data_IF_206875814463
#
_entry.id   IF_206875814463
#
_cell.length_a   1.000
_cell.length_b   1.000
_cell.length_c   1.000
_cell.angle_alpha   90.00
_cell.angle_beta   90.00
_cell.angle_gamma   90.00
#
_symmetry.space_group_name_H-M   'P 1'
#
loop_
_entity.id
_entity.type
_entity.pdbx_description
1 polymer ?
#
# COMPACT_ATOMS: atom_id res chain seq x y z
N UNK A 1 0.57 14.69 -5.69
CA UNK A 1 -0.84 14.84 -5.14
C UNK A 1 -1.72 13.53 -5.06
N UNK A 2 -2.30 12.93 -4.55
CA UNK A 2 -2.53 11.69 -4.90
C UNK A 2 -4.39 12.00 -4.89
N UNK A 3 -4.73 11.02 -6.26
CA UNK A 3 -5.98 11.26 -6.75
C UNK A 3 -6.60 9.89 -7.26
N UNK A 4 -7.66 9.58 -6.75
CA UNK A 4 -8.12 8.21 -7.13
C UNK A 4 -9.47 8.48 -8.18
N UNK A 5 -9.63 7.71 -9.07
CA UNK A 5 -9.76 7.98 -10.52
C UNK A 5 -10.78 6.63 -11.05
N UNK A 6 -11.66 6.39 -10.95
CA UNK A 6 -12.81 5.34 -11.52
C UNK A 6 -12.54 5.73 -12.91
N UNK A 7 -12.00 4.96 -13.93
CA UNK A 7 -12.02 4.74 -15.47
C UNK A 7 -12.80 3.99 -16.04
N UNK A 8 -13.75 4.08 -16.98
CA UNK A 8 -14.41 3.00 -17.23
C UNK A 8 -13.71 2.86 -18.85
N UNK A 9 -13.98 1.75 -19.29
CA UNK A 9 -12.89 1.19 -20.23
C UNK A 9 -14.21 0.78 -21.67
N UNK A 10 -13.90 1.70 -22.52
CA UNK A 10 -14.62 1.90 -23.69
C UNK A 10 -15.26 0.67 -24.01
N UNK A 11 -14.32 -0.33 -24.15
CA UNK A 11 -14.66 -1.72 -24.39
C UNK A 11 -13.75 -2.68 -23.24
N UNK A 12 -14.04 -3.22 -22.42
CA UNK A 12 -13.61 -3.91 -21.26
C UNK A 12 -13.58 -3.63 -20.38
N UNK A 13 -13.51 -4.62 -19.32
CA UNK A 13 -13.58 -4.67 -17.45
C UNK A 13 -13.65 -2.92 -16.78
N UNK A 14 -14.12 -3.08 -16.15
CA UNK A 14 -13.93 -1.83 -15.18
C UNK A 14 -12.78 -1.60 -14.41
N UNK A 15 -12.29 -0.37 -14.20
CA UNK A 15 -10.95 -0.31 -13.41
C UNK A 15 -11.20 0.58 -12.97
N UNK A 16 -10.98 0.71 -11.54
CA UNK A 16 -10.23 1.77 -9.92
C UNK A 16 -8.63 1.55 -10.07
N UNK A 17 -8.40 2.96 -10.04
CA UNK A 17 -7.10 3.95 -10.67
C UNK A 17 -6.83 4.70 -9.26
N UNK A 18 -5.44 4.08 -8.25
CA UNK A 18 -4.88 4.93 -7.33
C UNK A 18 -3.98 5.54 -8.28
N UNK A 19 -3.75 7.12 -8.49
CA UNK A 19 -2.43 7.46 -8.99
C UNK A 19 -2.16 8.13 -8.26
N UNK A 20 -0.63 8.13 -7.90
CA UNK A 20 0.34 8.87 -7.17
C UNK A 20 1.23 9.61 -8.12
N UNK A 21 1.06 10.94 -7.38
CA UNK A 21 2.29 11.63 -8.15
C UNK A 21 3.15 12.29 -6.84
N UNK A 22 4.31 11.94 -7.58
CA UNK A 22 6.25 12.13 -6.90
C UNK A 22 6.80 13.18 -7.24
N UNK A 23 7.24 14.66 -7.24
CA UNK A 23 8.22 15.20 -7.72
C UNK A 23 9.63 14.71 -7.07
N UNK A 24 11.06 15.16 -8.02
CA UNK A 24 11.95 14.59 -7.82
C UNK A 24 13.04 15.32 -8.47
N UNK A 25 14.08 15.72 -8.15
CA UNK A 25 14.90 16.82 -8.98
C UNK A 25 14.09 17.91 -10.37
N UNK A 26 12.97 18.15 -10.33
CA UNK A 26 12.23 18.96 -11.58
C UNK A 26 11.31 18.28 -12.13
N UNK A 27 11.48 16.50 -12.07
CA UNK A 27 10.73 15.78 -12.63
C UNK A 27 9.36 15.41 -12.23
N UNK A 28 8.36 15.53 -12.84
CA UNK A 28 7.40 14.65 -12.18
C UNK A 28 6.86 12.50 -12.70
N UNK A 29 7.05 11.76 -11.90
CA UNK A 29 6.63 10.99 -11.50
C UNK A 29 5.28 10.44 -11.24
N UNK A 30 4.36 9.97 -11.99
CA UNK A 30 3.31 9.45 -11.67
C UNK A 30 3.71 7.67 -11.78
N UNK A 31 2.74 7.05 -10.69
CA UNK A 31 2.56 5.63 -10.16
C UNK A 31 0.77 5.25 -10.05
N UNK A 32 1.07 4.41 -10.87
CA UNK A 32 -0.85 3.89 -11.01
C UNK A 32 -0.93 2.51 -10.35
N UNK A 33 -1.81 2.35 -9.63
CA UNK A 33 -2.31 0.75 -9.22
C UNK A 33 -3.82 0.54 -9.84
N UNK A 34 -4.28 -0.18 -10.52
CA UNK A 34 -5.14 -0.70 -11.23
C UNK A 34 -5.80 -1.86 -10.52
N UNK A 35 -7.07 -1.34 -9.99
CA UNK A 35 -8.07 -2.81 -9.59
C UNK A 35 -9.37 -3.19 -10.51
N UNK A 36 -9.27 -4.06 -11.25
CA UNK A 36 -10.44 -4.51 -11.47
C UNK A 36 -11.91 -4.44 -10.65
N UNK A 37 -13.00 -3.21 -10.83
CA UNK A 37 -13.91 -3.26 -10.39
C UNK A 37 -14.72 -4.45 -9.28
N UNK A 38 -14.81 -5.48 -10.25
CA UNK A 38 -15.18 -7.15 -10.33
C UNK A 38 -14.48 -7.27 -8.37
N UNK A 39 -12.95 -6.96 -8.19
CA UNK A 39 -12.34 -7.97 -7.56
C UNK A 39 -12.14 -6.57 -6.38
N UNK A 40 -12.67 -5.28 -6.50
CA UNK A 40 -12.24 -4.23 -5.06
C UNK A 40 -12.58 -5.03 -4.05
N UNK A 41 -14.02 -5.32 -3.99
CA UNK A 41 -14.36 -5.83 -2.74
C UNK A 41 -13.23 -6.43 -1.90
N UNK A 42 -13.00 -8.08 -2.50
CA UNK A 42 -12.42 -9.33 -2.62
C UNK A 42 -10.65 -8.15 -2.01
N UNK A 43 -10.25 -7.43 -3.25
CA UNK A 43 -8.73 -6.84 -2.49
C UNK A 43 -9.01 -5.60 -1.90
N UNK A 44 -9.95 -5.00 -1.45
CA UNK A 44 -9.96 -3.63 0.11
C UNK A 44 -10.08 -4.95 1.14
N UNK A 45 -10.82 -6.38 1.20
CA UNK A 45 -10.58 -6.99 2.78
C UNK A 45 -9.62 -7.90 2.73
N UNK A 46 -8.71 -8.07 1.59
CA UNK A 46 -7.40 -8.68 2.23
C UNK A 46 -6.51 -7.63 2.70
N UNK A 47 -6.84 -6.17 2.00
CA UNK A 47 -5.71 -5.18 2.77
C UNK A 47 -6.11 -5.09 4.33
N UNK A 48 -7.38 -5.01 4.37
CA UNK A 48 -8.34 -4.91 5.57
C UNK A 48 -7.61 -5.66 6.79
N UNK A 49 -7.69 -7.16 5.99
CA UNK A 49 -6.96 -8.44 6.89
C UNK A 49 -5.63 -8.22 7.00
N UNK A 50 -4.64 -7.89 6.10
CA UNK A 50 -3.54 -7.96 6.46
C UNK A 50 -3.12 -6.75 7.23
N UNK A 51 -3.44 -5.45 7.38
CA UNK A 51 -3.05 -4.57 8.35
C UNK A 51 -3.70 -4.98 9.99
N UNK A 52 -4.62 -5.21 10.00
CA UNK A 52 -5.05 -6.26 10.94
C UNK A 52 -3.94 -6.70 11.29
N UNK A 53 -3.82 -8.05 11.08
CA UNK A 53 -2.58 -8.81 11.47
C UNK A 53 -1.64 -8.68 11.82
N UNK A 54 -0.69 -7.25 10.74
CA UNK A 54 0.48 -6.86 11.42
C UNK A 54 0.38 -5.69 12.59
N UNK A 55 -0.82 -5.47 13.10
CA UNK A 55 -1.02 -4.54 13.96
C UNK A 55 -1.42 -5.75 15.47
N UNK A 56 -2.11 -6.69 14.87
CA UNK A 56 -2.35 -7.54 16.20
C UNK A 56 -0.85 -8.47 16.31
N UNK A 57 -0.01 -9.14 15.76
CA UNK A 57 0.91 -9.60 15.69
C UNK A 57 2.71 -9.00 16.06
N UNK A 58 2.77 -7.53 15.50
CA UNK A 58 3.75 -7.09 15.37
C UNK A 58 3.16 -5.48 16.40
N UNK A 59 2.45 -5.38 16.69
CA UNK A 59 1.73 -4.00 17.45
C UNK A 59 2.56 -2.77 16.31
N UNK A 60 2.42 -2.92 14.84
CA UNK A 60 2.66 -1.66 13.70
C UNK A 60 1.06 -1.14 13.92
N UNK A 61 1.13 0.66 14.25
CA UNK A 61 0.41 1.33 14.16
C UNK A 61 -0.58 1.29 12.93
N UNK A 62 -2.02 1.10 12.23
CA UNK A 62 -2.39 1.48 11.34
C UNK A 62 -3.27 3.15 11.12
N UNK A 63 -2.80 3.67 11.89
CA UNK A 63 -2.98 5.42 11.72
C UNK A 63 -1.95 6.30 11.45
N UNK A 64 -0.78 5.59 11.24
CA UNK A 64 0.39 6.32 10.70
C UNK A 64 0.34 6.07 9.17
N UNK A 65 0.90 6.91 8.09
CA UNK A 65 1.91 5.96 6.63
C UNK A 65 2.85 5.42 7.28
N UNK A 66 3.13 4.33 6.45
CA UNK A 66 4.03 3.31 6.98
C UNK A 66 5.14 3.60 5.87
N UNK A 67 6.13 4.67 5.90
CA UNK A 67 7.08 5.01 5.32
C UNK A 67 7.75 3.86 4.92
N UNK A 68 7.81 3.21 3.73
CA UNK A 68 8.61 1.58 3.62
C UNK A 68 10.32 1.75 3.92
N UNK A 69 11.05 2.64 3.56
CA UNK A 69 12.40 3.05 4.00
C UNK A 69 12.68 3.13 5.36
N UNK A 70 11.53 4.13 6.36
CA UNK A 70 11.75 4.16 7.63
C UNK A 70 10.98 2.63 8.29
N UNK A 71 10.00 2.10 7.85
CA UNK A 71 10.13 0.65 8.36
C UNK A 71 10.90 -0.65 8.35
N UNK A 72 11.83 -0.48 6.93
CA UNK A 72 12.65 -1.29 6.94
C UNK A 72 13.62 -1.18 8.12
N UNK A 73 14.08 0.13 8.28
CA UNK A 73 15.29 0.43 8.99
C UNK A 73 14.97 0.13 10.24
N UNK A 74 13.47 0.10 10.75
CA UNK A 74 13.08 0.17 12.43
C UNK A 74 12.88 1.34 13.21
N UNK A 75 12.72 2.63 12.27
CA UNK A 75 12.30 3.63 12.52
C UNK A 75 10.78 3.15 12.62
N UNK A 76 10.58 3.21 14.42
CA UNK A 76 8.73 2.81 14.19
C UNK A 76 8.45 2.88 15.98
N UNK A 77 7.55 2.69 16.62
CA UNK A 77 7.04 1.84 17.77
C UNK A 77 6.54 0.88 17.17
N UNK A 78 7.36 -0.74 17.96
CA UNK A 78 6.79 -1.52 17.82
C UNK A 78 6.72 -2.46 18.33
N UNK A 79 5.91 -3.18 19.18
CA UNK A 79 6.22 -4.19 20.63
C UNK A 79 7.03 -5.41 20.47
N UNK A 80 6.79 -5.77 19.37
CA UNK A 80 7.98 -6.84 19.09
C UNK A 80 8.70 -6.20 17.95
N UNK A 81 10.45 -6.93 19.01
CA UNK A 81 11.21 -6.44 17.83
C UNK A 81 11.64 -7.49 16.53
N UNK A 82 11.19 -6.67 15.24
CA UNK A 82 11.09 -7.81 13.87
C UNK A 82 12.39 -7.53 13.40
N UNK A 83 12.89 -8.49 12.64
CA UNK A 83 14.25 -8.63 11.66
C UNK A 83 14.46 -7.96 10.60
N UNK A 84 15.24 -7.16 10.20
CA UNK A 84 15.65 -7.13 9.11
C UNK A 84 14.42 -7.01 7.89
N UNK A 85 14.85 -8.45 7.53
CA UNK A 85 14.31 -9.48 6.58
C UNK A 85 13.16 -9.47 6.66
N UNK A 86 12.38 -9.70 7.91
CA UNK A 86 10.91 -10.36 7.99
C UNK A 86 10.39 -8.50 7.77
N UNK A 87 10.66 -7.54 8.22
CA UNK A 87 10.10 -6.17 7.89
C UNK A 87 10.05 -5.80 6.15
N UNK A 88 11.07 -6.53 5.53
CA UNK A 88 11.10 -6.30 4.08
C UNK A 88 9.87 -7.46 3.26
N UNK A 89 9.55 -8.44 3.84
CA UNK A 89 8.72 -9.48 3.41
C UNK A 89 7.38 -8.40 3.56
N UNK A 90 7.01 -7.77 4.56
CA UNK A 90 5.95 -7.06 4.58
C UNK A 90 5.48 -6.00 3.52
N UNK A 91 6.58 -5.63 2.37
CA UNK A 91 6.28 -5.17 1.32
C UNK A 91 6.68 -5.80 0.17
N UNK A 92 7.16 -7.37 0.72
CA UNK A 92 7.12 -7.79 -0.80
C UNK A 92 5.71 -8.71 -1.28
N UNK A 93 4.33 -7.73 -1.47
CA UNK A 93 3.11 -8.62 -1.85
C UNK A 93 3.58 -9.17 -3.04
N UNK A 94 4.05 -10.80 -2.78
CA UNK A 94 4.05 -11.58 -4.22
C UNK A 94 2.06 -12.48 -4.34
#
# INVERSE_FOLDING_TARGET
>A
MSSVICAKAISGADYIYYIDETTAKGKYIYTALGVPVEKWIHIFNRVKKFRLHIKTEYGIQLYKELHATKFVNGRGDFKKQITKFHRAEFLSFT
#
